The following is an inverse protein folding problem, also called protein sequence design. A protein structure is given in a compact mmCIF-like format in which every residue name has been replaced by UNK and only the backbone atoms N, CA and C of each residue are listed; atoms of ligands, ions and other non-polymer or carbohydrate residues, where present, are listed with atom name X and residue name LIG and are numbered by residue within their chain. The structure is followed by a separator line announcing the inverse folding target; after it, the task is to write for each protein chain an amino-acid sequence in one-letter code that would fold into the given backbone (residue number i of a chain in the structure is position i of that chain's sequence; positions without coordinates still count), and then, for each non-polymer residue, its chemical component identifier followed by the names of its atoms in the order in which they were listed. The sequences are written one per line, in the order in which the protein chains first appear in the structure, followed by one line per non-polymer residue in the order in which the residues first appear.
data_IF_639543107335
#
_entry.id   IF_639543107335
#
_cell.length_a   1.000
_cell.length_b   1.000
_cell.length_c   1.000
_cell.angle_alpha   90.00
_cell.angle_beta   90.00
_cell.angle_gamma   90.00
#
_symmetry.space_group_name_H-M   'P 1'
#
loop_
_entity.id
_entity.type
_entity.pdbx_description
1 polymer ?
#
# COMPACT_ATOMS: atom_id res chain seq x y z
N UNK A 1 -33.55 -47.94 -13.99
CA UNK A 1 -32.57 -47.02 -15.03
C UNK A 1 -33.38 -45.63 -14.60
N UNK A 2 -34.34 -45.34 -14.53
CA UNK A 2 -34.57 -43.79 -14.28
C UNK A 2 -34.10 -43.51 -12.66
N UNK A 3 -33.60 -43.98 -11.73
CA UNK A 3 -33.55 -43.70 -10.24
C UNK A 3 -32.19 -43.26 -10.89
N UNK A 4 -31.24 -43.48 -11.14
CA UNK A 4 -29.87 -43.34 -11.92
C UNK A 4 -29.15 -42.70 -12.27
N UNK A 5 -30.04 -41.93 -13.50
CA UNK A 5 -30.19 -40.22 -13.79
C UNK A 5 -29.84 -38.96 -12.97
N UNK A 6 -30.95 -38.86 -11.83
CA UNK A 6 -31.43 -38.10 -11.16
C UNK A 6 -29.95 -37.86 -10.45
N UNK A 7 -29.51 -39.02 -9.76
CA UNK A 7 -28.13 -38.98 -9.18
C UNK A 7 -26.94 -38.26 -10.11
N UNK A 8 -26.97 -38.58 -10.60
CA UNK A 8 -25.54 -38.55 -11.94
C UNK A 8 -25.44 -36.77 -12.30
N UNK A 9 -26.82 -36.20 -12.33
CA UNK A 9 -26.77 -34.93 -12.54
C UNK A 9 -26.65 -34.11 -11.22
N UNK A 10 -26.94 -34.34 -10.23
CA UNK A 10 -26.74 -33.76 -9.06
C UNK A 10 -25.01 -34.13 -8.44
N UNK A 11 -24.29 -35.27 -8.77
CA UNK A 11 -23.02 -35.13 -9.14
C UNK A 11 -22.71 -34.32 -10.01
N UNK A 12 -23.15 -33.82 -10.79
CA UNK A 12 -21.75 -33.34 -12.11
C UNK A 12 -22.56 -31.67 -11.07
N UNK A 13 -23.65 -31.28 -10.93
CA UNK A 13 -23.85 -30.14 -10.24
C UNK A 13 -22.99 -29.90 -9.33
N UNK A 14 -22.72 -31.02 -8.40
CA UNK A 14 -21.90 -30.76 -7.00
C UNK A 14 -20.49 -30.88 -7.64
N UNK A 15 -19.66 -31.29 -8.70
CA UNK A 15 -18.32 -30.92 -9.14
C UNK A 15 -18.55 -29.49 -10.13
N UNK A 16 -19.66 -28.92 -10.53
CA UNK A 16 -19.14 -27.91 -11.20
C UNK A 16 -19.17 -26.71 -9.56
N UNK A 17 -19.91 -26.72 -8.97
CA UNK A 17 -19.93 -25.57 -7.72
C UNK A 17 -18.35 -25.53 -7.38
N UNK A 18 -17.88 -27.01 -6.82
CA UNK A 18 -16.27 -26.73 -6.76
C UNK A 18 -15.53 -26.39 -7.49
N UNK A 19 -15.53 -26.74 -8.54
CA UNK A 19 -14.61 -25.99 -9.71
C UNK A 19 -14.84 -24.54 -9.59
N UNK A 20 -15.92 -23.94 -9.15
CA UNK A 20 -16.09 -22.41 -9.63
C UNK A 20 -15.46 -22.10 -7.94
N UNK A 21 -15.33 -22.88 -6.98
CA UNK A 21 -14.90 -22.17 -5.77
C UNK A 21 -13.62 -22.47 -6.29
N UNK A 22 -12.53 -22.94 -6.52
CA UNK A 22 -11.14 -23.17 -6.83
C UNK A 22 -10.51 -21.83 -7.91
N UNK A 23 -11.44 -21.55 -8.60
CA UNK A 23 -11.37 -20.32 -9.78
C UNK A 23 -11.01 -18.66 -8.57
N UNK A 24 -11.56 -18.72 -7.14
CA UNK A 24 -12.03 -17.69 -6.57
C UNK A 24 -10.55 -17.07 -5.81
N UNK A 25 -9.31 -18.42 -5.82
CA UNK A 25 -8.29 -17.80 -5.11
C UNK A 25 -7.26 -17.85 -5.86
N UNK A 26 -7.34 -17.52 -7.42
CA UNK A 26 -6.82 -17.20 -8.31
C UNK A 26 -6.23 -15.86 -8.46
N UNK A 27 -7.51 -14.99 -8.21
CA UNK A 27 -7.91 -13.54 -8.25
C UNK A 27 -7.16 -13.08 -7.53
N UNK A 28 -6.85 -13.25 -6.27
CA UNK A 28 -5.81 -12.48 -5.63
C UNK A 28 -4.81 -11.21 -5.94
N UNK A 29 -4.27 -11.39 -6.94
CA UNK A 29 -3.64 -10.38 -7.44
C UNK A 29 -3.68 -9.50 -8.72
N UNK A 30 -5.30 -9.29 -9.01
CA UNK A 30 -6.05 -8.62 -10.49
C UNK A 30 -5.89 -7.84 -10.48
N UNK A 31 -5.57 -6.99 -9.40
CA UNK A 31 -5.25 -5.36 -9.22
C UNK A 31 -3.56 -4.68 -9.53
N UNK A 32 -3.06 -5.92 -9.76
CA UNK A 32 -1.64 -5.12 -9.26
C UNK A 32 -0.90 -4.94 -8.15
N UNK A 33 0.12 -5.32 -8.01
CA UNK A 33 0.85 -5.07 -6.51
C UNK A 33 1.33 -3.47 -6.64
N UNK A 34 0.80 -3.03 -5.76
CA UNK A 34 0.46 -1.33 -5.37
C UNK A 34 2.14 -1.13 -4.48
N UNK A 35 2.79 -0.12 -4.20
CA UNK A 35 3.90 0.35 -3.60
C UNK A 35 2.98 1.87 -3.06
N UNK A 36 3.38 1.64 -1.58
CA UNK A 36 2.72 3.14 -0.52
C UNK A 36 3.79 3.12 0.47
N UNK A 37 3.32 4.10 1.17
CA UNK A 37 3.86 4.52 2.53
C UNK A 37 3.09 4.13 3.83
N UNK A 38 3.63 3.33 4.61
CA UNK A 38 3.13 2.79 5.84
C UNK A 38 2.14 3.69 6.67
N UNK A 39 2.49 5.23 6.61
CA UNK A 39 1.86 6.51 6.79
C UNK A 39 0.49 6.46 6.25
N UNK A 40 0.94 6.58 5.03
CA UNK A 40 -0.75 6.67 4.26
C UNK A 40 -1.47 5.34 4.22
N UNK A 41 -1.42 4.17 4.96
CA UNK A 41 -2.20 3.19 4.97
C UNK A 41 -3.88 3.02 5.07
N UNK A 42 -3.69 4.01 6.26
CA UNK A 42 -5.09 4.26 6.61
C UNK A 42 -5.92 5.98 6.51
N UNK A 43 -4.83 6.84 5.90
CA UNK A 43 -5.20 8.39 6.04
C UNK A 43 -4.22 9.14 4.91
N UNK A 44 -5.11 9.84 3.82
CA UNK A 44 -4.26 10.64 3.02
C UNK A 44 -3.09 11.56 3.55
N UNK A 45 -3.71 12.09 5.09
CA UNK A 45 -2.65 12.61 5.44
C UNK A 45 -2.20 11.99 6.95
N UNK A 46 -1.04 12.47 7.36
CA UNK A 46 -0.78 11.67 8.83
C UNK A 46 -0.64 13.96 9.41
N UNK A 47 -1.23 13.95 10.84
CA UNK A 47 -1.37 15.01 11.37
C UNK A 47 -0.18 15.10 12.86
N UNK A 48 0.81 15.55 13.01
CA UNK A 48 2.04 15.04 13.85
C UNK A 48 2.22 16.49 14.48
N UNK A 49 2.04 17.12 15.33
CA UNK A 49 2.45 18.20 16.67
C UNK A 49 3.93 17.92 17.23
N UNK A 50 4.73 18.75 16.77
CA UNK A 50 5.80 19.00 17.46
C UNK A 50 5.74 19.79 18.50
N UNK A 51 6.44 19.17 19.99
CA UNK A 51 6.99 20.17 21.21
C UNK A 51 8.14 20.97 21.03
N UNK A 52 8.05 21.98 22.05
CA UNK A 52 9.02 23.29 21.91
C UNK A 52 10.47 22.62 22.59
N UNK A 53 10.26 21.51 22.91
CA UNK A 53 11.35 21.01 24.02
C UNK A 53 12.59 20.30 23.35
N UNK A 54 12.54 20.47 21.32
CA UNK A 54 13.88 19.62 20.96
C UNK A 54 13.97 20.24 19.84
N UNK A 55 15.01 20.57 19.43
CA UNK A 55 15.19 21.36 18.03
C UNK A 55 15.52 20.32 17.09
N UNK A 56 15.33 19.11 16.84
CA UNK A 56 14.89 18.36 15.63
C UNK A 56 13.57 17.09 16.51
N UNK A 57 13.37 16.85 15.12
CA UNK A 57 12.13 15.67 15.39
C UNK A 57 11.92 14.49 14.34
N UNK A 58 12.99 13.46 14.63
CA UNK A 58 12.69 12.63 13.20
C UNK A 58 11.02 11.55 13.10
N UNK A 59 10.88 11.58 11.88
CA UNK A 59 9.71 10.73 11.47
C UNK A 59 10.34 10.18 10.40
N UNK A 60 9.86 8.42 11.30
CA UNK A 60 10.09 7.57 10.24
C UNK A 60 9.10 6.94 9.16
N UNK A 61 9.88 6.84 7.92
CA UNK A 61 8.86 6.30 6.63
C UNK A 61 9.05 5.16 6.32
N UNK A 62 8.55 4.38 5.36
CA UNK A 62 8.59 3.01 5.47
C UNK A 62 7.73 2.63 4.15
N UNK A 63 8.42 2.03 3.40
CA UNK A 63 7.73 2.16 1.55
C UNK A 63 7.35 0.36 1.85
N UNK A 64 6.22 0.33 1.43
CA UNK A 64 4.90 -1.51 1.36
C UNK A 64 5.07 -1.47 0.01
N UNK A 65 4.64 -2.74 0.01
CA UNK A 65 3.91 -3.39 -1.17
C UNK A 65 3.08 -4.21 -0.68
N UNK A 66 1.35 -4.36 -1.46
CA UNK A 66 0.45 -4.97 -1.25
C UNK A 66 0.42 -6.60 -1.27
N UNK A 67 1.47 -6.84 -1.58
CA UNK A 67 2.29 -8.37 -1.20
C UNK A 67 3.13 -8.55 -2.00
N UNK A 68 4.23 -9.50 -1.33
CA UNK A 68 5.62 -9.55 -1.90
C UNK A 68 5.94 -9.69 -3.35
N UNK A 69 6.85 -9.23 -4.06
CA UNK A 69 7.67 -9.49 -5.22
C UNK A 69 8.74 -10.64 -5.40
N UNK A 70 8.57 -11.03 -6.77
CA UNK A 70 9.62 -12.06 -6.73
C UNK A 70 11.18 -11.44 -7.07
N UNK A 71 11.63 -10.15 -6.61
CA UNK A 71 12.47 -9.50 -6.94
C UNK A 71 12.64 -8.18 -5.95
N UNK A 72 13.95 -8.06 -5.86
CA UNK A 72 13.47 -6.57 -4.99
C UNK A 72 13.53 -5.49 -5.96
N UNK A 73 12.57 -4.50 -4.69
CA UNK A 73 11.95 -3.20 -5.78
C UNK A 73 12.40 -2.20 -4.77
N UNK A 74 12.99 -1.46 -5.80
CA UNK A 74 13.72 0.03 -5.37
C UNK A 74 12.81 1.08 -5.12
N UNK A 75 12.35 1.58 -4.01
CA UNK A 75 11.05 3.00 -4.13
C UNK A 75 12.31 4.04 -3.96
N UNK A 76 11.71 5.17 -4.58
CA UNK A 76 12.42 6.79 -4.32
C UNK A 76 11.55 7.24 -3.76
N UNK A 77 11.52 7.92 -2.82
CA UNK A 77 11.06 9.14 -2.45
C UNK A 77 11.04 10.73 -2.71
N UNK A 78 10.37 11.10 -3.17
CA UNK A 78 10.10 12.35 -3.49
C UNK A 78 9.74 13.42 -2.68
N UNK A 79 10.03 14.92 -2.48
CA UNK A 79 8.84 15.44 -1.49
C UNK A 79 8.38 16.43 -2.91
N UNK A 80 6.90 16.29 -2.83
CA UNK A 80 6.36 17.34 -4.22
C UNK A 80 5.60 18.44 -3.50
N UNK A 81 5.87 19.63 -3.82
CA UNK A 81 5.12 20.86 -2.88
C UNK A 81 4.14 21.01 -3.61
N UNK A 82 3.42 20.09 -5.02
CA UNK A 82 2.33 20.98 -4.84
C UNK A 82 1.38 20.01 -4.84
N UNK A 83 1.46 18.70 -3.97
CA UNK A 83 0.40 18.11 -3.43
C UNK A 83 -0.04 18.95 -2.42
N UNK A 84 0.47 20.06 -1.69
CA UNK A 84 -0.39 20.68 -0.51
C UNK A 84 -1.84 21.46 -1.28
N UNK A 85 -1.40 22.14 -2.57
CA UNK A 85 -2.17 23.20 -3.73
C UNK A 85 -3.69 21.78 -4.05
N UNK A 86 -3.08 20.44 -4.04
CA UNK A 86 -3.95 19.70 -4.75
C UNK A 86 -4.81 19.22 -3.40
N UNK A 87 -4.07 19.26 -2.04
CA UNK A 87 -4.91 18.84 -0.87
C UNK A 87 -5.62 20.27 -0.44
N UNK A 88 -5.26 21.11 -0.55
CA UNK A 88 -5.94 22.44 -0.24
C UNK A 88 -7.53 22.47 -0.43
N UNK A 89 -7.25 22.32 -2.23
CA UNK A 89 -8.66 22.17 -3.40
C UNK A 89 -9.41 21.53 -2.72
N UNK A 90 -8.99 19.72 -2.34
CA UNK A 90 -10.10 19.03 -2.29
C UNK A 90 -11.05 19.15 -1.22
N UNK A 91 -9.64 19.73 -0.12
CA UNK A 91 -10.41 19.67 1.28
C UNK A 91 -11.10 20.96 1.81
N UNK A 92 -10.97 22.00 1.34
CA UNK A 92 -10.86 23.50 1.25
C UNK A 92 -10.08 24.03 2.76
N UNK A 93 -8.77 23.29 2.95
CA UNK A 93 -8.20 23.88 3.69
C UNK A 93 -6.41 25.22 2.91
N UNK A 94 -6.00 25.86 3.90
CA UNK A 94 -5.04 26.88 3.65
C UNK A 94 -3.37 26.08 4.20
N UNK A 95 -3.61 24.74 4.00
CA UNK A 95 -1.70 24.37 4.35
C UNK A 95 -0.81 24.98 3.64
N UNK A 96 0.36 25.54 4.17
CA UNK A 96 1.60 25.96 3.28
C UNK A 96 2.50 24.60 2.92
N UNK A 97 3.16 24.78 2.37
CA UNK A 97 4.61 24.71 2.19
C UNK A 97 5.35 24.86 3.32
N UNK A 98 5.87 23.67 4.20
CA UNK A 98 7.14 23.55 4.85
C UNK A 98 8.43 23.95 3.91
N UNK A 99 9.13 25.49 4.28
CA UNK A 99 10.42 25.61 3.88
C UNK A 99 11.29 24.73 3.52
N UNK A 100 12.23 24.10 2.84
CA UNK A 100 13.02 23.04 2.68
C UNK A 100 14.34 23.25 3.75
N UNK A 101 14.61 24.08 4.49
CA UNK A 101 15.43 24.41 5.32
C UNK A 101 15.19 23.89 6.64
N UNK A 102 14.26 23.41 6.75
CA UNK A 102 13.71 22.70 8.40
C UNK A 102 13.06 21.58 8.00
N UNK A 103 13.95 20.58 7.01
CA UNK A 103 13.06 19.09 6.84
C UNK A 103 14.55 18.67 5.84
N UNK A 104 14.80 17.59 6.10
CA UNK A 104 15.68 16.83 5.49
C UNK A 104 15.22 15.27 5.12
N UNK A 105 15.78 14.53 4.10
CA UNK A 105 15.05 13.29 4.20
C UNK A 105 16.67 12.90 3.88
N UNK A 106 16.90 11.77 4.84
CA UNK A 106 18.31 11.25 5.05
C UNK A 106 18.37 10.32 3.85
N UNK A 107 17.51 9.21 3.31
CA UNK A 107 17.50 8.58 2.34
C UNK A 107 16.67 9.01 0.82
N UNK A 108 16.64 9.17 0.20
CA UNK A 108 16.10 9.27 -1.18
C UNK A 108 15.36 7.71 -2.01
N UNK A 109 16.19 6.89 -1.88
CA UNK A 109 15.83 5.23 -2.29
C UNK A 109 15.99 4.47 -1.21
N UNK A 110 15.35 3.59 -1.03
CA UNK A 110 15.02 2.16 -0.43
C UNK A 110 14.46 1.62 -1.02
N UNK A 111 15.02 0.04 -0.42
CA UNK A 111 14.62 -1.33 -1.12
C UNK A 111 13.67 -2.22 -0.30
N UNK A 112 12.93 -2.45 -0.60
CA UNK A 112 11.96 -3.68 -0.48
C UNK A 112 12.70 -4.79 -0.80
N UNK A 113 13.04 -6.03 -0.02
CA UNK A 113 13.75 -6.90 -0.90
C UNK A 113 12.92 -8.10 -1.63
N UNK A 114 13.23 -9.02 -2.37
CA UNK A 114 12.30 -9.73 -2.99
C UNK A 114 11.62 -10.56 -1.79
N UNK A 115 10.74 -11.21 -1.95
CA UNK A 115 9.49 -11.87 -0.73
C UNK A 115 9.74 -11.07 0.39
N UNK A 116 9.72 -9.80 0.88
CA UNK A 116 9.35 -9.35 1.60
C UNK A 116 8.40 -8.00 1.01
N UNK A 117 7.50 -7.21 2.06
CA UNK A 117 6.55 -6.01 1.81
C UNK A 117 6.94 -5.06 2.47
N UNK A 118 8.13 -4.82 3.11
CA UNK A 118 8.53 -3.53 3.99
C UNK A 118 9.99 -3.19 3.38
N UNK A 119 10.19 -2.38 3.38
CA UNK A 119 11.41 -1.61 2.99
C UNK A 119 11.98 -1.50 4.69
N UNK A 120 12.92 -0.97 4.91
CA UNK A 120 13.67 -0.30 5.67
C UNK A 120 13.34 1.03 5.94
N UNK A 121 13.49 1.83 6.96
CA UNK A 121 12.74 2.88 7.58
C UNK A 121 13.99 3.64 7.09
N UNK A 122 13.23 4.91 6.51
CA UNK A 122 13.75 6.30 6.22
C UNK A 122 13.87 7.40 7.06
N UNK A 123 14.69 8.52 7.75
CA UNK A 123 14.26 9.24 8.54
C UNK A 123 14.05 10.60 7.70
N UNK A 124 13.16 11.14 8.40
CA UNK A 124 12.79 12.49 7.60
C UNK A 124 12.96 13.64 8.66
#
# INVERSE_FOLDING_TARGET
MKKYGKYLIAAVAGLVFFAACDNYEADDHKFGNAVYLDVAETNEVQLTTFGNNKPTYDCALQAELTYPAGQDVAVTLTVDPSLVGTYNARYGTEWTMLDSKYYSLLSETVTIPAGKTTSDAVTL
#
